data_IF_380030305600
#
_entry.id   IF_380030305600
#
_cell.length_a   1.000
_cell.length_b   1.000
_cell.length_c   1.000
_cell.angle_alpha   90.00
_cell.angle_beta   90.00
_cell.angle_gamma   90.00
#
_symmetry.space_group_name_H-M   'P 1'
#
loop_
_entity.id
_entity.type
_entity.pdbx_description
1 polymer ?
#
# COMPACT_ATOMS: atom_id res chain seq x y z
N UNK A 1 -0.28 5.41 11.42
CA UNK A 1 0.08 4.57 9.56
C UNK A 1 1.58 3.70 9.93
N UNK A 2 1.08 2.75 9.26
CA UNK A 2 2.42 1.68 9.51
C UNK A 2 3.39 1.54 7.83
N UNK A 3 4.66 2.26 8.08
CA UNK A 3 5.29 2.60 6.81
C UNK A 3 6.22 1.37 6.41
N UNK A 4 6.52 1.39 4.91
CA UNK A 4 7.34 -0.01 4.64
C UNK A 4 6.91 -1.32 4.85
N UNK A 5 5.11 -1.61 4.31
CA UNK A 5 4.84 -2.39 4.72
C UNK A 5 5.14 -3.21 3.22
N UNK A 6 5.61 -4.26 2.59
CA UNK A 6 6.15 -4.59 1.89
C UNK A 6 6.12 -6.39 1.28
N UNK A 7 5.57 -6.84 2.38
CA UNK A 7 4.83 -8.25 2.39
C UNK A 7 3.68 -8.67 2.54
N UNK A 8 2.77 -9.71 2.73
CA UNK A 8 1.68 -10.03 3.26
C UNK A 8 1.57 -10.63 4.76
N UNK A 9 3.07 -10.94 5.17
CA UNK A 9 3.12 -11.02 6.57
C UNK A 9 3.29 -10.04 7.47
N UNK A 10 3.88 -8.80 7.24
CA UNK A 10 4.18 -7.80 7.46
C UNK A 10 2.66 -6.99 7.90
N UNK A 11 1.66 -7.07 6.72
CA UNK A 11 0.44 -6.49 6.62
C UNK A 11 -0.26 -7.35 8.01
N UNK A 12 -0.13 -8.66 7.55
CA UNK A 12 -1.18 -9.40 9.06
C UNK A 12 -0.78 -9.39 9.95
N UNK A 13 0.74 -9.51 10.04
CA UNK A 13 0.65 -8.47 11.50
C UNK A 13 0.06 -7.23 12.44
N UNK A 14 0.54 -6.40 11.33
CA UNK A 14 0.31 -4.98 11.27
C UNK A 14 -1.20 -4.81 11.93
N UNK A 15 -2.20 -5.92 11.10
CA UNK A 15 -3.61 -5.50 11.26
C UNK A 15 -3.64 -6.37 12.75
N UNK A 16 -3.65 -7.57 13.17
CA UNK A 16 -3.32 -8.29 14.57
C UNK A 16 -3.23 -7.02 15.31
N UNK A 17 -2.17 -6.03 15.09
CA UNK A 17 -1.77 -5.22 16.35
C UNK A 17 -2.55 -4.03 16.58
N UNK A 18 -4.09 -3.66 15.43
CA UNK A 18 -4.78 -2.50 15.74
C UNK A 18 -4.18 -1.67 14.25
N UNK A 19 -2.90 -1.36 13.37
CA UNK A 19 -2.62 -0.63 12.76
C UNK A 19 -3.86 -0.79 12.01
N UNK A 20 -4.13 0.58 11.49
CA UNK A 20 -5.54 1.00 10.37
C UNK A 20 -5.13 1.93 9.06
N UNK A 21 -3.45 2.31 9.15
CA UNK A 21 -2.94 2.72 7.52
C UNK A 21 -1.96 1.89 7.35
N UNK A 22 -1.67 1.41 5.57
CA UNK A 22 -0.68 0.95 5.67
C UNK A 22 0.11 2.02 4.38
N UNK A 23 1.51 1.64 4.21
CA UNK A 23 2.24 2.47 3.03
C UNK A 23 3.89 1.62 2.74
N UNK A 24 3.48 0.94 1.39
CA UNK A 24 4.55 0.59 1.58
C UNK A 24 4.37 -0.34 0.13
N UNK A 25 5.94 -1.28 -0.64
CA UNK A 25 5.49 -1.84 -2.35
C UNK A 25 4.29 -2.82 -2.27
N UNK A 26 3.86 -3.45 -1.14
CA UNK A 26 2.83 -4.37 -1.18
C UNK A 26 1.56 -3.75 -1.64
N UNK A 27 1.36 -2.32 -1.61
CA UNK A 27 0.76 -1.52 -2.16
C UNK A 27 0.68 -0.31 -3.43
N UNK A 28 2.12 -0.01 -3.42
CA UNK A 28 2.40 0.67 -4.60
C UNK A 28 4.05 1.50 -4.38
N UNK A 29 4.53 1.11 -5.21
CA UNK A 29 5.73 2.00 -5.31
C UNK A 29 5.80 3.55 -5.45
N UNK A 30 6.36 4.64 -4.99
CA UNK A 30 6.46 6.05 -5.29
C UNK A 30 6.52 6.02 -6.86
N UNK A 31 5.60 6.85 -7.33
CA UNK A 31 5.55 7.36 -8.77
C UNK A 31 5.45 8.65 -8.71
N UNK A 32 5.51 9.32 -10.17
CA UNK A 32 5.17 10.61 -10.52
C UNK A 32 3.68 11.03 -10.32
N UNK A 33 3.25 12.01 -10.39
CA UNK A 33 1.69 12.36 -9.83
C UNK A 33 0.48 12.15 -10.83
N UNK A 34 1.11 11.85 -12.26
CA UNK A 34 0.47 11.10 -13.48
C UNK A 34 0.08 9.77 -13.98
N UNK A 35 0.73 9.37 -12.68
CA UNK A 35 0.41 7.84 -12.43
C UNK A 35 -0.71 7.18 -11.09
N UNK A 36 -1.58 8.36 -10.62
CA UNK A 36 -2.50 8.05 -9.89
C UNK A 36 -3.36 7.63 -10.78
N UNK A 37 -3.96 7.97 -11.61
CA UNK A 37 -5.16 8.31 -12.42
C UNK A 37 -4.68 6.57 -12.80
N UNK A 38 -3.98 5.87 -13.29
CA UNK A 38 -3.95 4.66 -13.66
C UNK A 38 -4.01 3.86 -12.71
N UNK A 39 -3.32 4.30 -11.38
CA UNK A 39 -3.72 3.35 -9.77
C UNK A 39 -5.10 3.29 -9.40
N UNK A 40 -5.84 4.39 -9.70
CA UNK A 40 -6.85 4.72 -9.26
C UNK A 40 -8.29 4.23 -9.98
N UNK A 41 -8.05 4.81 -11.75
CA UNK A 41 -8.92 3.87 -12.51
C UNK A 41 -8.05 3.08 -13.65
N UNK A 42 -8.30 1.63 -13.21
CA UNK A 42 -7.47 0.85 -14.09
C UNK A 42 -8.48 0.41 -15.48
N UNK A 43 -7.96 0.52 -17.05
CA UNK A 43 -8.66 0.24 -17.62
C UNK A 43 -9.46 -1.31 -17.77
N UNK A 44 -10.68 -1.76 -17.46
CA UNK A 44 -11.51 -2.88 -17.58
C UNK A 44 -11.03 -3.71 -18.59
#
# INVERSE_FOLDING_TARGET
VAEGVETTGQLSFLRLHGCEGFQGYLFGRPGPAEAIDALLYPAG
#
